data_IF_514232641237
#
_entry.id   IF_514232641237
#
_cell.length_a   1.000
_cell.length_b   1.000
_cell.length_c   1.000
_cell.angle_alpha   90.00
_cell.angle_beta   90.00
_cell.angle_gamma   90.00
#
_symmetry.space_group_name_H-M   'P 1'
#
loop_
_entity.id
_entity.type
_entity.pdbx_description
1 polymer ?
#
# COMPACT_ATOMS: atom_id res chain seq x y z
N UNK A 1 12.70 -8.81 -19.05
CA UNK A 1 11.33 -9.00 -18.46
C UNK A 1 10.90 -10.29 -19.15
N UNK A 2 10.54 -11.45 -17.91
CA UNK A 2 9.46 -12.59 -18.62
C UNK A 2 8.26 -12.42 -18.66
N UNK A 3 7.44 -13.07 -19.58
CA UNK A 3 6.00 -13.24 -19.96
C UNK A 3 5.34 -12.82 -18.39
N UNK A 4 5.55 -14.28 -17.42
CA UNK A 4 5.12 -13.88 -15.78
C UNK A 4 5.43 -12.38 -15.40
N UNK A 5 6.75 -11.24 -15.53
CA UNK A 5 6.52 -10.55 -15.01
C UNK A 5 5.73 -9.50 -15.68
N UNK A 6 5.78 -9.79 -16.86
CA UNK A 6 4.90 -8.86 -17.90
C UNK A 6 3.08 -9.14 -17.62
N UNK A 7 2.91 -10.18 -17.39
CA UNK A 7 1.24 -10.71 -16.84
C UNK A 7 1.02 -10.65 -15.51
N UNK A 8 1.94 -10.27 -14.23
CA UNK A 8 1.85 -9.57 -13.09
C UNK A 8 1.45 -8.08 -13.07
N UNK A 9 2.66 -6.98 -14.08
CA UNK A 9 2.52 -6.06 -13.97
C UNK A 9 1.06 -5.24 -14.66
N UNK A 10 0.40 -5.94 -16.01
CA UNK A 10 -0.56 -5.87 -16.24
C UNK A 10 -2.20 -6.19 -15.12
N UNK A 11 -1.85 -7.02 -14.73
CA UNK A 11 -2.47 -6.97 -13.59
C UNK A 11 -3.02 -6.61 -12.61
N UNK A 12 -1.57 -6.01 -11.82
CA UNK A 12 -1.74 -4.95 -11.17
C UNK A 12 -1.83 -3.45 -11.51
N UNK A 13 -1.59 -3.34 -12.54
CA UNK A 13 -2.20 -2.03 -13.07
C UNK A 13 -3.88 -2.04 -13.54
N UNK A 14 -4.06 -3.01 -13.72
CA UNK A 14 -5.74 -3.22 -13.85
C UNK A 14 -6.73 -2.37 -11.79
N UNK A 15 -5.62 -3.32 -11.22
CA UNK A 15 -6.18 -3.43 -9.81
C UNK A 15 -6.02 -1.71 -9.20
N UNK A 16 -4.88 -1.39 -9.82
CA UNK A 16 -4.82 0.37 -9.42
C UNK A 16 -5.64 1.11 -9.76
N UNK A 17 -6.34 0.58 -11.00
CA UNK A 17 -7.02 1.74 -12.00
C UNK A 17 -8.46 1.89 -11.01
N UNK A 18 -8.97 0.61 -10.67
CA UNK A 18 -9.62 0.03 -9.90
C UNK A 18 -9.83 1.06 -8.91
N UNK A 19 -8.78 1.06 -7.78
CA UNK A 19 -8.21 1.24 -6.71
C UNK A 19 -8.23 3.26 -6.82
N UNK A 20 -7.85 3.87 -7.63
CA UNK A 20 -7.97 4.95 -7.87
C UNK A 20 -9.27 5.46 -8.44
N UNK A 21 -10.09 4.87 -9.29
CA UNK A 21 -11.45 4.98 -8.81
C UNK A 21 -12.27 5.71 -7.64
N UNK A 22 -11.81 4.29 -7.13
CA UNK A 22 -12.42 4.57 -5.62
C UNK A 22 -11.85 5.60 -4.68
N UNK A 23 -10.99 6.09 -4.50
CA UNK A 23 -9.88 6.99 -4.30
C UNK A 23 -11.03 8.40 -4.71
N UNK A 24 -10.75 8.77 -5.99
CA UNK A 24 -11.90 9.51 -6.30
C UNK A 24 -13.20 9.63 -5.87
N UNK A 25 -13.90 8.69 -5.78
CA UNK A 25 -15.23 8.50 -5.40
C UNK A 25 -15.64 9.27 -3.37
N UNK A 26 -14.33 8.54 -2.91
CA UNK A 26 -14.54 8.86 -1.41
C UNK A 26 -13.62 10.34 -1.67
N UNK A 27 -12.45 11.29 -2.26
CA UNK A 27 -12.82 12.63 -2.56
C UNK A 27 -13.76 13.17 -2.97
N UNK A 28 -14.54 12.50 -3.48
CA UNK A 28 -16.15 13.64 -4.04
C UNK A 28 -17.00 13.46 -2.82
N UNK A 29 -16.66 12.09 -1.85
CA UNK A 29 -18.00 12.64 -0.89
C UNK A 29 -17.51 13.10 -0.12
N UNK A 30 -16.02 14.03 0.53
CA UNK A 30 -15.43 14.26 1.54
C UNK A 30 -15.85 15.87 0.90
N UNK A 31 -15.40 15.84 -0.44
CA UNK A 31 -16.34 17.25 -1.29
C UNK A 31 -18.08 17.79 -0.80
N UNK A 32 -18.78 16.85 -1.07
CA UNK A 32 -20.11 17.10 -0.83
C UNK A 32 -20.57 17.06 1.03
N UNK A 33 -19.79 16.89 1.63
CA UNK A 33 -19.45 17.16 2.71
C UNK A 33 -19.35 18.75 3.54
N UNK A 34 -18.79 19.42 2.31
CA UNK A 34 -18.56 20.91 2.19
C UNK A 34 -19.58 21.54 2.33
N UNK A 35 -20.19 22.36 3.66
CA UNK A 35 -21.58 22.81 3.67
C UNK A 35 -21.77 24.37 4.19
N UNK A 36 -22.62 25.20 3.52
CA UNK A 36 -22.52 26.73 4.04
C UNK A 36 -23.92 26.71 4.55
N UNK A 37 -24.04 27.15 5.52
CA UNK A 37 -25.23 27.31 6.51
C UNK A 37 -26.24 29.02 6.62
N UNK A 38 -25.13 29.56 5.70
CA UNK A 38 -25.81 31.31 5.58
C UNK A 38 -24.63 31.84 6.84
N UNK A 39 -24.00 31.54 7.23
CA UNK A 39 -22.92 32.09 8.55
C UNK A 39 -21.68 31.51 8.11
N UNK A 40 -21.56 30.35 7.95
CA UNK A 40 -20.36 29.39 7.97
C UNK A 40 -20.09 28.42 7.16
N UNK A 41 -19.06 28.40 6.76
CA UNK A 41 -18.83 26.98 6.19
C UNK A 41 -18.10 26.02 7.02
N UNK A 42 -18.45 25.28 7.05
CA UNK A 42 -18.39 23.40 7.75
C UNK A 42 -17.11 22.52 6.40
N UNK A 43 -16.48 22.56 6.40
CA UNK A 43 -15.21 21.76 5.87
C UNK A 43 -15.29 20.08 6.50
N UNK A 44 -15.03 19.24 5.87
CA UNK A 44 -14.54 18.04 6.46
C UNK A 44 -13.92 17.47 7.47
N UNK A 45 -14.14 17.37 8.54
CA UNK A 45 -12.91 17.22 9.63
C UNK A 45 -11.70 16.44 9.11
N UNK A 46 -10.66 16.85 9.63
CA UNK A 46 -9.13 16.55 8.60
C UNK A 46 -8.66 15.12 8.99
N UNK A 47 -9.44 14.86 10.53
CA UNK A 47 -8.55 13.29 11.03
C UNK A 47 -9.58 12.27 10.00
N UNK A 48 -10.77 12.75 9.83
CA UNK A 48 -11.68 11.73 9.16
C UNK A 48 -11.41 11.51 8.28
N UNK A 49 -10.94 13.02 7.14
CA UNK A 49 -10.67 13.01 5.72
C UNK A 49 -9.57 12.08 6.16
N UNK A 50 -8.45 12.47 6.64
CA UNK A 50 -6.96 11.76 6.70
C UNK A 50 -7.50 10.11 6.62
N UNK A 51 -8.03 9.72 8.16
CA UNK A 51 -8.79 8.38 8.16
C UNK A 51 -8.92 7.58 6.85
N UNK A 52 -10.11 8.35 6.14
CA UNK A 52 -10.68 7.74 4.67
C UNK A 52 -9.61 7.73 3.91
N UNK A 53 -8.96 8.35 3.57
CA UNK A 53 -7.97 8.32 2.76
C UNK A 53 -7.17 7.37 2.74
N UNK A 54 -6.38 7.28 4.17
CA UNK A 54 -5.81 5.99 4.10
C UNK A 54 -6.54 4.71 4.50
N UNK A 55 -7.16 4.35 4.65
CA UNK A 55 -8.15 3.64 4.43
C UNK A 55 -8.14 2.97 2.90
N UNK A 56 -8.58 3.97 2.13
CA UNK A 56 -8.10 3.58 0.52
C UNK A 56 -6.92 2.53 0.07
N UNK A 57 -5.93 3.56 0.81
CA UNK A 57 -4.30 3.45 0.79
C UNK A 57 -4.00 1.73 0.94
N UNK A 58 -4.46 1.73 2.73
CA UNK A 58 -3.95 0.34 2.83
C UNK A 58 -5.22 -0.83 2.69
N UNK A 59 -6.25 -0.49 1.61
CA UNK A 59 -6.98 -1.40 0.95
C UNK A 59 -5.98 -1.98 -0.57
N UNK A 60 -5.77 -0.61 -1.02
CA UNK A 60 -5.49 -0.69 -2.20
C UNK A 60 -3.65 -1.75 -1.86
N UNK A 61 -3.29 -1.47 -0.78
CA UNK A 61 -1.77 -2.42 -0.87
C UNK A 61 -2.18 -3.49 -0.63
N UNK A 62 -3.48 -4.01 0.46
CA UNK A 62 -3.24 -5.59 0.52
C UNK A 62 -3.84 -6.18 -0.38
N UNK A 63 -4.78 -5.59 -1.61
CA UNK A 63 -5.44 -6.23 -2.74
C UNK A 63 -4.20 -6.67 -4.10
N UNK A 64 -3.19 -5.32 -3.88
CA UNK A 64 -2.24 -5.36 -4.93
C UNK A 64 -1.01 -6.84 -4.51
N UNK A 65 -0.92 -6.25 -3.17
CA UNK A 65 -0.24 -7.48 -2.47
C UNK A 65 -1.24 -9.73 -2.85
N UNK A 66 -2.48 -9.20 -2.75
CA UNK A 66 -3.27 -10.36 -2.80
C UNK A 66 -3.08 -11.06 -3.97
N UNK A 67 -3.34 -10.05 -4.93
CA UNK A 67 -3.11 -10.53 -6.16
C UNK A 67 -1.95 -10.90 -6.96
N UNK A 68 -0.96 -10.45 -6.09
CA UNK A 68 0.01 -10.94 -6.72
C UNK A 68 0.63 -12.26 -6.21
N UNK A 69 0.38 -12.64 -4.59
CA UNK A 69 -0.13 -13.50 -4.61
C UNK A 69 -0.96 -14.83 -5.00
N UNK A 70 -1.86 -14.82 -5.63
CA UNK A 70 -3.02 -15.22 -6.19
C UNK A 70 -2.05 -15.44 -7.80
N UNK A 71 -1.60 -14.89 -8.31
CA UNK A 71 -1.11 -15.22 -9.63
C UNK A 71 0.20 -15.83 -9.54
N UNK A 72 1.08 -15.61 -8.80
CA UNK A 72 2.41 -16.76 -7.82
C UNK A 72 1.69 -18.16 -7.62
N UNK A 73 0.90 -17.91 -6.83
CA UNK A 73 0.46 -19.76 -6.51
C UNK A 73 -0.23 -20.21 -7.81
N UNK A 74 -1.44 -19.62 -8.37
CA UNK A 74 -1.46 -20.12 -9.95
C UNK A 74 -0.50 -20.63 -10.91
N UNK A 75 0.54 -19.49 -10.77
CA UNK A 75 1.63 -19.85 -12.29
C UNK A 75 2.37 -21.20 -11.73
N UNK A 76 2.80 -21.58 -10.04
CA UNK A 76 3.61 -22.08 -9.77
C UNK A 76 5.03 -22.19 -10.01
N UNK A 77 5.54 -20.73 -10.36
CA UNK A 77 6.51 -20.51 -10.69
C UNK A 77 7.41 -19.50 -10.25
N UNK A 78 8.63 -19.70 -10.40
CA UNK A 78 9.89 -18.58 -9.44
C UNK A 78 9.72 -17.53 -10.53
N UNK A 79 10.20 -16.13 -9.72
CA UNK A 79 10.77 -15.00 -10.34
C UNK A 79 12.24 -14.99 -10.87
N UNK A 80 12.74 -14.82 -11.84
CA UNK A 80 14.00 -14.11 -11.86
C UNK A 80 14.69 -13.08 -10.87
N UNK A 81 15.29 -13.17 -10.83
CA UNK A 81 16.02 -11.80 -9.95
C UNK A 81 16.12 -10.33 -10.79
N UNK A 82 16.10 -10.62 -12.24
CA UNK A 82 15.67 -9.15 -13.36
C UNK A 82 14.06 -8.94 -12.76
N UNK A 83 13.59 -9.84 -12.89
CA UNK A 83 11.85 -9.58 -12.91
C UNK A 83 11.78 -9.05 -11.47
N UNK A 84 12.34 -9.48 -10.04
CA UNK A 84 12.24 -8.93 -8.97
C UNK A 84 12.79 -7.66 -9.07
N UNK A 85 13.79 -6.80 -9.77
CA UNK A 85 14.12 -5.61 -9.48
C UNK A 85 12.52 -5.08 -10.38
N UNK A 86 12.55 -5.62 -11.76
CA UNK A 86 11.84 -4.63 -12.15
C UNK A 86 9.81 -4.56 -11.38
N UNK A 87 10.08 -5.58 -10.58
CA UNK A 87 8.97 -5.18 -10.00
C UNK A 87 8.74 -4.41 -8.46
N UNK A 88 10.00 -4.61 -7.88
CA UNK A 88 10.46 -3.41 -6.89
C UNK A 88 9.98 -2.19 -7.50
N UNK A 89 10.95 -2.04 -8.54
CA UNK A 89 10.69 -0.52 -9.35
C UNK A 89 9.69 -0.51 -9.35
N UNK A 90 8.57 -1.20 -9.80
CA UNK A 90 7.00 -0.84 -9.86
C UNK A 90 6.69 -0.55 -9.07
N UNK A 91 6.68 -1.19 -7.82
CA UNK A 91 5.80 -1.21 -6.85
C UNK A 91 6.13 0.17 -5.94
N UNK A 92 7.66 0.56 -6.03
CA UNK A 92 8.17 1.81 -5.73
C UNK A 92 7.84 3.09 -6.14
N UNK A 93 6.92 2.67 -7.51
CA UNK A 93 6.42 4.06 -8.36
C UNK A 93 5.39 4.08 -8.01
N UNK A 94 4.09 3.15 -7.84
CA UNK A 94 2.87 2.54 -7.38
C UNK A 94 2.82 3.12 -6.23
N UNK A 95 3.83 3.40 -4.95
CA UNK A 95 3.58 3.30 -3.74
C UNK A 95 4.53 4.64 -3.46
N UNK A 96 4.75 5.51 -4.45
CA UNK A 96 5.46 6.77 -4.21
C UNK A 96 4.90 8.32 -3.48
N UNK A 97 5.32 8.63 -2.56
CA UNK A 97 4.99 9.83 -1.45
C UNK A 97 4.73 11.02 -2.48
N UNK A 98 5.21 11.34 -3.53
CA UNK A 98 4.96 12.43 -4.02
C UNK A 98 3.93 12.37 -4.56
N UNK A 99 3.58 10.75 -5.60
CA UNK A 99 2.26 10.75 -6.27
C UNK A 99 1.23 11.22 -5.06
N UNK A 100 1.06 10.77 -4.03
CA UNK A 100 -0.14 10.79 -2.41
C UNK A 100 0.41 12.01 -2.14
N UNK A 101 0.92 12.99 -1.97
CA UNK A 101 0.95 14.22 -1.87
C UNK A 101 0.11 15.08 -2.73
N UNK A 102 0.36 14.92 -4.19
CA UNK A 102 -0.40 15.73 -5.31
C UNK A 102 -1.50 15.19 -5.09
N UNK A 103 -1.89 13.79 -5.07
CA UNK A 103 -3.70 13.43 -4.85
C UNK A 103 -4.46 14.04 -3.52
N UNK A 104 -3.23 14.20 -2.54
CA UNK A 104 -3.98 15.00 -1.38
C UNK A 104 -4.39 16.87 -1.91
N UNK A 105 -3.48 17.00 -2.38
CA UNK A 105 -3.61 18.81 -2.76
C UNK A 105 -5.08 18.77 -3.70
N UNK A 106 -5.08 17.90 -4.53
CA UNK A 106 -6.83 17.85 -5.28
C UNK A 106 -7.61 17.77 -4.09
N UNK A 107 -7.89 16.91 -3.06
CA UNK A 107 -8.90 17.07 -2.21
C UNK A 107 -8.94 18.47 -1.35
N UNK A 108 -7.30 19.20 -1.11
CA UNK A 108 -7.38 20.91 -0.72
C UNK A 108 -8.49 21.36 -1.31
N UNK A 109 -7.60 21.98 -2.82
CA UNK A 109 -8.28 22.18 -3.82
C UNK A 109 -9.38 21.98 -4.52
N UNK A 110 -9.98 21.36 -3.93
CA UNK A 110 -11.40 20.89 -4.78
C UNK A 110 -12.15 21.86 -3.09
N UNK A 111 -12.18 21.83 -1.89
CA UNK A 111 -12.49 22.41 -1.18
C UNK A 111 -12.38 24.05 -1.26
N UNK A 112 -11.25 24.58 -1.48
CA UNK A 112 -11.32 26.26 -1.81
C UNK A 112 -11.91 26.47 -3.05
N UNK A 113 -12.53 25.72 -3.55
CA UNK A 113 -12.94 25.60 -5.19
C UNK A 113 -14.18 25.75 -4.56
N UNK A 114 -14.83 25.06 -3.75
CA UNK A 114 -16.44 25.16 -3.17
C UNK A 114 -16.49 26.07 -2.83
N UNK A 115 -15.45 26.56 -1.14
CA UNK A 115 -15.55 27.84 -0.46
C UNK A 115 -15.84 28.92 -1.43
N UNK A 116 -14.49 29.13 -2.45
CA UNK A 116 -14.98 30.07 -2.76
C UNK A 116 -16.04 30.49 -3.67
N UNK A 117 -16.55 29.36 -4.57
CA UNK A 117 -18.17 30.09 -4.96
C UNK A 117 -19.49 30.14 -4.04
N UNK A 118 -19.12 30.40 -2.57
CA UNK A 118 -19.54 31.28 -1.53
C UNK A 118 -19.20 32.34 -1.33
N UNK A 119 -18.24 33.17 -2.27
CA UNK A 119 -17.50 34.09 -2.01
C UNK A 119 -16.94 34.14 -0.52
N UNK A 120 -16.27 33.65 -0.24
CA UNK A 120 -15.63 32.86 1.18
C UNK A 120 -14.28 33.27 1.11
N UNK A 121 -13.06 33.59 2.29
CA UNK A 121 -12.23 33.28 1.86
C UNK A 121 -11.54 31.69 2.71
N UNK A 122 -10.88 30.69 1.75
CA UNK A 122 -10.04 29.52 2.60
C UNK A 122 -8.91 29.83 2.89
N UNK A 123 -8.34 29.71 4.42
CA UNK A 123 -7.17 29.34 4.49
C UNK A 123 -6.40 28.33 4.40
N UNK A 124 -6.47 28.51 3.33
CA UNK A 124 -5.72 27.03 2.03
C UNK A 124 -4.48 26.61 3.05
N UNK A 125 -3.40 27.74 3.05
CA UNK A 125 -2.10 27.47 3.63
C UNK A 125 -2.14 26.70 4.93
N UNK A 126 -2.93 27.48 5.73
CA UNK A 126 -3.68 26.49 7.40
C UNK A 126 -3.89 25.16 7.23
N UNK A 127 -4.78 25.40 6.62
CA UNK A 127 -5.80 23.66 6.57
C UNK A 127 -4.58 22.48 5.43
N UNK A 128 -3.96 23.01 4.82
CA UNK A 128 -2.58 22.21 4.24
C UNK A 128 -1.63 22.05 5.28
N UNK A 129 -0.97 22.58 5.98
CA UNK A 129 -0.04 22.21 7.25
C UNK A 129 -0.39 21.47 8.04
N UNK A 130 -1.99 22.25 8.54
CA UNK A 130 -2.24 21.02 9.49
C UNK A 130 -2.26 19.59 8.83
N UNK A 131 -3.13 19.19 7.46
CA UNK A 131 -2.93 18.17 7.03
C UNK A 131 -1.88 17.46 6.70
N UNK A 132 -0.57 18.13 6.47
CA UNK A 132 0.65 17.63 5.97
C UNK A 132 1.34 17.37 7.39
N UNK A 133 0.82 17.85 8.66
CA UNK A 133 1.36 17.92 9.65
C UNK A 133 1.45 16.46 10.40
N UNK A 134 1.52 16.27 11.52
CA UNK A 134 1.57 15.35 12.55
C UNK A 134 0.45 13.79 12.02
N UNK A 135 -0.81 14.10 10.82
CA UNK A 135 -1.85 13.13 10.53
C UNK A 135 -1.56 12.83 8.96
N UNK A 136 -0.69 13.67 8.62
CA UNK A 136 -0.15 12.79 7.36
C UNK A 136 1.03 11.60 7.78
N UNK A 137 1.98 12.34 8.22
CA UNK A 137 3.08 11.45 9.00
C UNK A 137 3.01 9.86 9.58
N UNK A 138 1.70 9.94 10.42
CA UNK A 138 0.76 8.83 10.96
C UNK A 138 0.29 8.19 10.05
N UNK A 139 -0.57 8.31 9.51
CA UNK A 139 -1.65 7.63 8.33
C UNK A 139 -0.69 7.38 7.47
N UNK A 140 -0.57 8.24 6.27
CA UNK A 140 0.17 7.70 5.02
C UNK A 140 1.11 7.64 4.80
N UNK A 141 2.19 8.37 5.59
CA UNK A 141 3.54 7.97 5.04
C UNK A 141 3.92 6.46 6.18
N UNK A 142 3.49 6.26 7.23
CA UNK A 142 3.80 4.87 7.48
C UNK A 142 2.87 3.55 6.77
N UNK A 143 1.88 4.15 6.16
CA UNK A 143 1.06 3.04 5.50
C UNK A 143 2.01 2.60 3.82
N UNK A 144 2.46 3.73 3.28
CA UNK A 144 3.35 3.48 2.00
C UNK A 144 4.81 2.90 2.58
N UNK A 145 5.12 3.27 3.41
CA UNK A 145 6.41 2.51 3.80
C UNK A 145 6.32 1.19 4.11
N UNK A 146 4.96 0.63 5.05
CA UNK A 146 4.70 -0.58 5.26
C UNK A 146 4.22 -1.52 3.91
N UNK A 147 3.80 -1.13 3.29
CA UNK A 147 2.64 -1.18 1.52
C UNK A 147 4.06 -1.97 0.85
N UNK A 148 5.05 -0.94 1.09
CA UNK A 148 6.62 -1.34 -0.28
C UNK A 148 7.45 -2.52 0.52
N UNK A 149 7.39 -2.37 2.31
CA UNK A 149 8.16 -3.09 2.76
C UNK A 149 7.75 -4.99 2.56
N UNK A 150 6.28 -4.41 2.55
CA UNK A 150 5.56 -6.05 2.61
C UNK A 150 5.75 -6.37 1.44
N UNK A 151 5.14 -5.85 0.30
CA UNK A 151 5.71 -6.22 -0.54
C UNK A 151 6.79 -6.40 -1.68
N UNK A 152 7.66 -5.74 -1.33
CA UNK A 152 9.04 -6.12 -0.90
C UNK A 152 10.11 -7.74 -0.44
N UNK A 153 8.91 -8.20 0.67
CA UNK A 153 9.30 -9.14 1.41
C UNK A 153 8.66 -10.04 0.84
N UNK A 154 7.60 -10.14 0.08
CA UNK A 154 6.75 -10.92 -0.72
C UNK A 154 7.60 -11.27 -2.24
N UNK A 155 7.78 -10.65 -2.82
CA UNK A 155 9.06 -10.62 -4.01
C UNK A 155 10.14 -11.58 -3.80
N UNK A 156 10.74 -11.32 -2.73
CA UNK A 156 11.87 -12.18 -1.92
C UNK A 156 11.67 -13.97 -1.84
N UNK A 157 10.10 -13.68 -1.26
CA UNK A 157 9.97 -15.19 -1.27
C UNK A 157 9.75 -16.20 -2.68
N UNK A 158 9.11 -15.22 -3.79
CA UNK A 158 9.45 -16.04 -4.84
C UNK A 158 10.67 -16.07 -5.70
N UNK A 159 11.58 -15.51 -5.29
CA UNK A 159 13.45 -15.39 -5.52
C UNK A 159 13.91 -16.91 -5.00
N UNK A 160 13.35 -17.94 -3.96
CA UNK A 160 13.54 -18.94 -3.76
C UNK A 160 12.87 -20.40 -4.81
N UNK A 161 13.67 -20.94 -5.16
CA UNK A 161 12.75 -22.34 -5.90
C UNK A 161 11.93 -22.60 -5.14
N UNK A 162 10.55 -23.39 -5.55
CA UNK A 162 9.40 -23.59 -5.63
C UNK A 162 9.36 -24.41 -4.60
N UNK A 163 10.52 -25.92 -4.54
CA UNK A 163 10.54 -26.98 -4.20
C UNK A 163 10.67 -26.75 -2.72
N UNK A 164 10.81 -25.55 -1.64
CA UNK A 164 11.28 -24.86 -0.55
C UNK A 164 9.92 -23.93 -0.15
N UNK A 165 8.82 -23.86 -0.45
CA UNK A 165 7.54 -23.12 -0.22
C UNK A 165 6.99 -23.77 -0.66
N UNK A 166 6.52 -25.18 -1.48
CA UNK A 166 5.40 -26.04 -1.03
C UNK A 166 5.44 -26.58 0.07
N UNK A 167 6.81 -26.94 0.47
CA UNK A 167 7.09 -27.54 1.78
C UNK A 167 7.05 -26.57 2.97
N UNK A 168 7.14 -25.41 2.90
CA UNK A 168 7.29 -24.43 4.56
C UNK A 168 5.30 -23.78 4.15
N UNK A 169 4.78 -23.79 3.34
CA UNK A 169 3.13 -23.72 3.42
C UNK A 169 2.53 -24.41 3.98
N UNK A 170 2.66 -26.33 3.44
CA UNK A 170 2.43 -27.14 4.02
C UNK A 170 2.46 -27.43 5.69
N UNK A 171 3.80 -26.53 6.25
CA UNK A 171 3.49 -26.33 7.41
C UNK A 171 3.28 -25.62 8.40
N UNK A 172 3.29 -24.42 7.79
CA UNK A 172 3.17 -22.92 8.66
C UNK A 172 2.00 -22.30 7.83
N UNK A 173 0.26 -22.18 8.27
CA UNK A 173 -0.57 -21.08 7.91
C UNK A 173 -0.66 -20.54 8.48
N UNK A 174 0.99 -19.29 8.35
CA UNK A 174 1.22 -17.97 8.70
C UNK A 174 0.05 -16.83 8.71
N UNK A 175 -0.93 -16.68 9.05
CA UNK A 175 -1.57 -15.64 8.40
C UNK A 175 -1.04 -14.61 9.60
N UNK A 176 -0.37 -13.51 9.19
CA UNK A 176 0.33 -12.50 9.06
C UNK A 176 -0.50 -11.25 10.35
N UNK A 177 -1.33 -11.94 11.41
CA UNK A 177 -2.22 -11.79 12.10
C UNK A 177 -2.00 -11.87 14.03
N UNK A 178 -0.34 -11.57 13.66
CA UNK A 178 0.23 -11.38 15.11
C UNK A 178 1.25 -10.36 15.41
N UNK A 179 0.20 -9.77 16.89
CA UNK A 179 0.11 -8.36 17.38
C UNK A 179 1.88 -8.20 17.49
N UNK A 180 2.49 -7.42 17.27
CA UNK A 180 3.55 -7.10 17.84
C UNK A 180 4.92 -7.88 18.52
N UNK A 181 5.04 -8.87 18.14
CA UNK A 181 6.25 -9.35 18.87
C UNK A 181 7.18 -9.40 17.52
N UNK A 182 8.31 -8.87 17.30
CA UNK A 182 9.22 -8.78 16.12
C UNK A 182 10.05 -9.89 16.26
N UNK A 183 9.56 -11.15 16.00
CA UNK A 183 10.51 -12.68 15.50
C UNK A 183 10.75 -12.36 14.42
N UNK A 184 12.16 -12.26 14.31
CA UNK A 184 12.59 -12.32 12.62
C UNK A 184 12.22 -13.68 11.76
N UNK A 185 11.67 -14.11 11.67
CA UNK A 185 11.12 -15.13 11.14
C UNK A 185 11.87 -16.20 10.31
N UNK A 186 12.79 -14.83 9.36
CA UNK A 186 13.91 -15.52 8.13
C UNK A 186 14.94 -15.96 9.28
N UNK A 187 15.35 -15.67 10.16
CA UNK A 187 16.58 -15.97 11.30
C UNK A 187 15.91 -17.13 12.05
N UNK A 188 14.74 -17.72 12.03
CA UNK A 188 14.55 -18.48 12.66
C UNK A 188 14.52 -19.81 11.63
N UNK A 189 13.90 -19.62 10.37
CA UNK A 189 14.12 -20.91 9.13
C UNK A 189 15.56 -20.92 8.91
N UNK A 190 16.21 -20.10 8.87
CA UNK A 190 17.61 -20.18 8.57
C UNK A 190 18.63 -21.20 9.79
N UNK A 191 17.96 -20.70 10.72
CA UNK A 191 18.71 -21.51 11.89
C UNK A 191 18.17 -22.68 11.72
N UNK A 192 16.77 -23.75 11.63
CA UNK A 192 16.58 -24.68 11.49
C UNK A 192 17.15 -25.03 9.79
N UNK A 193 17.40 -24.71 8.77
CA UNK A 193 18.31 -25.09 7.89
C UNK A 193 19.55 -25.49 7.96
N UNK A 194 20.17 -24.52 8.99
CA UNK A 194 21.39 -25.10 8.82
C UNK A 194 21.71 -25.60 10.23
N UNK A 195 21.11 -26.32 10.79
CA UNK A 195 20.81 -26.95 12.31
C UNK A 195 20.97 -28.71 11.70
N UNK A 196 20.06 -29.13 10.29
CA UNK A 196 20.04 -30.03 9.52
C UNK A 196 20.92 -30.54 9.07
N UNK A 197 21.86 -29.64 8.35
CA UNK A 197 23.30 -30.06 7.23
C UNK A 197 24.35 -30.16 8.03
N UNK A 198 24.49 -30.24 10.51
CA UNK A 198 25.10 -30.25 10.65
C UNK A 198 25.40 -32.35 11.43
N UNK A 199 24.28 -32.76 11.08
CA UNK A 199 23.93 -34.24 11.72
C UNK A 199 24.61 -35.66 10.78
N UNK A 200 24.63 -35.07 9.55
CA UNK A 200 25.29 -35.94 8.86
C UNK A 200 26.87 -36.77 8.60
N UNK A 201 27.22 -36.71 9.26
CA UNK A 201 28.39 -37.06 9.68
C UNK A 201 28.86 -38.21 10.89
N UNK A 202 28.37 -38.96 10.99
CA UNK A 202 29.43 -40.01 11.93
C UNK A 202 28.85 -41.66 11.47
#
# INVERSE_FOLDING_TARGET
>A
MSDLCGLIIRKLNLLDKEYETEFRKVVSLLHSDVKYDGTRICVPDLKDAVNLLGSTLKSKSEGLESEFQRIMKVQNSTLSKNDILVLKEYINKTFNEELYINRYSIFVDGIEMIVSRYGLEFDREKYRTNFYGSLYEVGVKNTLASAISSFNSELELYCCSPKTLSSANEIIDLKPNFMGLGVNLNALISWFCTKKKGNGTK
#
